data_IF_909446620886
#
_entry.id   IF_909446620886
#
_cell.length_a   1.000
_cell.length_b   1.000
_cell.length_c   1.000
_cell.angle_alpha   90.00
_cell.angle_beta   90.00
_cell.angle_gamma   90.00
#
_symmetry.space_group_name_H-M   'P 1'
#
loop_
_entity.id
_entity.type
_entity.pdbx_description
1 polymer ?
#
# COMPACT_ATOMS: atom_id res chain seq x y z
N UNK A 1 -8.59 36.13 -16.69
CA UNK A 1 -7.92 34.64 -16.09
C UNK A 1 -6.42 34.49 -16.62
N UNK A 2 -5.68 34.16 -16.08
CA UNK A 2 -4.31 33.56 -16.43
C UNK A 2 -4.63 32.58 -17.69
N UNK A 3 -4.10 32.93 -18.76
CA UNK A 3 -4.10 31.92 -19.73
C UNK A 3 -3.04 30.20 -18.87
N UNK A 4 -4.16 29.15 -19.09
CA UNK A 4 -3.09 27.91 -18.73
C UNK A 4 -2.26 27.75 -20.13
N UNK A 5 -1.09 27.09 -19.54
CA UNK A 5 0.16 27.08 -20.28
C UNK A 5 -0.59 25.70 -21.18
N UNK A 6 -0.21 25.55 -22.20
CA UNK A 6 -0.65 24.04 -23.17
C UNK A 6 0.60 23.36 -23.78
N UNK A 7 0.50 22.34 -23.62
CA UNK A 7 1.34 21.14 -23.70
C UNK A 7 1.25 20.20 -24.83
N UNK A 8 1.58 19.43 -25.86
CA UNK A 8 1.14 18.97 -27.15
C UNK A 8 1.40 17.59 -27.29
N UNK A 9 1.13 16.39 -27.88
CA UNK A 9 1.77 15.45 -28.14
C UNK A 9 2.54 15.78 -29.53
N UNK A 10 3.72 14.69 -29.46
CA UNK A 10 4.44 14.93 -30.09
C UNK A 10 3.52 14.20 -32.07
N UNK A 11 3.97 14.06 -33.05
CA UNK A 11 3.15 14.37 -34.14
C UNK A 11 3.28 12.76 -34.43
N UNK A 12 4.23 11.75 -33.81
CA UNK A 12 4.14 10.09 -34.33
C UNK A 12 3.74 9.67 -32.96
N UNK A 13 3.12 10.28 -31.79
CA UNK A 13 2.67 9.80 -30.67
C UNK A 13 1.17 9.90 -30.43
N UNK A 14 0.63 8.71 -30.43
CA UNK A 14 -1.00 8.75 -30.31
C UNK A 14 -1.11 9.18 -28.99
N UNK A 15 -2.59 10.05 -28.89
CA UNK A 15 -2.94 10.42 -27.29
C UNK A 15 -4.03 9.01 -27.07
N UNK A 16 -4.33 7.97 -27.74
CA UNK A 16 -5.47 7.30 -27.43
C UNK A 16 -5.49 6.70 -26.43
N UNK A 17 -4.83 6.05 -25.62
CA UNK A 17 -4.41 5.79 -24.43
C UNK A 17 -4.81 6.11 -23.25
N UNK A 18 -4.91 7.54 -23.59
CA UNK A 18 -4.85 9.05 -22.45
C UNK A 18 -6.72 9.17 -22.74
N UNK A 19 -6.68 9.27 -23.86
CA UNK A 19 -8.12 9.66 -24.24
C UNK A 19 -9.11 8.05 -23.56
N UNK A 20 -8.80 6.90 -23.82
CA UNK A 20 -9.18 5.78 -23.30
C UNK A 20 -9.58 5.48 -21.58
N UNK A 21 -8.70 6.70 -20.66
CA UNK A 21 -8.46 6.52 -19.71
C UNK A 21 -6.99 6.27 -18.85
N UNK A 22 -5.88 6.43 -19.76
CA UNK A 22 -4.60 6.10 -18.85
C UNK A 22 -4.16 7.63 -18.40
N UNK A 23 -3.62 7.40 -16.91
CA UNK A 23 -3.54 8.75 -16.73
C UNK A 23 -2.44 9.21 -16.31
N UNK A 24 -1.60 8.55 -17.11
CA UNK A 24 -0.22 9.17 -17.22
C UNK A 24 0.27 9.75 -18.97
N UNK A 25 0.84 10.53 -18.75
CA UNK A 25 1.73 10.91 -20.25
C UNK A 25 2.83 11.04 -19.84
N UNK A 26 3.85 10.39 -20.57
CA UNK A 26 5.54 10.79 -20.13
C UNK A 26 5.79 11.58 -20.75
N UNK A 27 7.29 11.95 -20.72
CA UNK A 27 8.13 13.01 -21.33
C UNK A 27 8.28 12.50 -22.90
N UNK A 28 8.45 11.39 -23.03
CA UNK A 28 8.63 10.92 -24.45
C UNK A 28 7.02 11.13 -25.35
N UNK A 29 6.71 11.41 -24.61
CA UNK A 29 4.71 11.33 -25.09
C UNK A 29 4.66 12.61 -25.92
N UNK A 30 5.14 13.76 -24.97
CA UNK A 30 4.96 15.61 -25.66
C UNK A 30 6.09 15.73 -25.95
N UNK A 31 6.18 17.19 -26.53
CA UNK A 31 6.66 18.32 -26.81
C UNK A 31 7.34 19.21 -25.78
N UNK A 32 8.56 18.66 -25.13
CA UNK A 32 9.54 19.45 -24.14
C UNK A 32 9.98 20.61 -24.52
N UNK A 33 9.71 21.57 -25.07
CA UNK A 33 10.94 22.77 -25.64
C UNK A 33 11.58 23.78 -24.60
N UNK A 34 11.67 24.98 -24.57
CA UNK A 34 12.21 25.62 -23.71
C UNK A 34 11.53 26.76 -22.98
N UNK A 35 10.13 27.04 -24.00
CA UNK A 35 9.37 27.09 -22.71
C UNK A 35 8.64 26.52 -21.45
N UNK A 36 8.50 24.80 -21.94
CA UNK A 36 7.12 24.06 -21.52
C UNK A 36 8.44 23.63 -20.33
N UNK A 37 9.88 23.60 -20.36
CA UNK A 37 10.70 23.44 -19.60
C UNK A 37 10.87 24.23 -18.08
N UNK A 38 10.05 25.64 -18.55
CA UNK A 38 10.45 26.58 -17.39
C UNK A 38 9.01 26.82 -16.77
N UNK A 39 8.06 25.73 -17.11
CA UNK A 39 6.83 25.63 -16.11
C UNK A 39 7.20 25.00 -14.71
N UNK A 40 6.69 25.71 -14.09
CA UNK A 40 6.88 25.33 -12.30
C UNK A 40 6.11 23.86 -12.36
N UNK A 41 7.13 22.83 -11.62
CA UNK A 41 6.56 21.52 -11.42
C UNK A 41 5.16 21.92 -10.70
N UNK A 42 4.10 20.92 -10.60
CA UNK A 42 2.94 21.04 -9.70
C UNK A 42 1.77 21.82 -10.67
N UNK A 43 2.44 22.48 -11.96
CA UNK A 43 1.37 23.26 -12.44
C UNK A 43 0.24 22.58 -13.18
N UNK A 44 -0.91 23.35 -13.33
CA UNK A 44 -1.66 22.74 -14.13
C UNK A 44 -1.57 23.62 -15.41
N UNK A 45 -1.91 22.52 -16.66
CA UNK A 45 -1.58 22.58 -18.13
C UNK A 45 -2.69 22.00 -18.74
N UNK A 46 -3.08 22.61 -20.13
CA UNK A 46 -4.03 21.93 -20.82
C UNK A 46 -2.86 21.41 -21.58
N UNK A 47 -3.77 19.61 -21.61
CA UNK A 47 -3.43 19.11 -22.84
C UNK A 47 -4.11 18.84 -23.98
N UNK A 48 -3.13 19.17 -25.32
CA UNK A 48 -3.54 18.81 -26.82
C UNK A 48 -3.03 17.60 -27.66
N UNK A 49 -3.87 16.78 -28.45
CA UNK A 49 -2.98 16.62 -29.44
C UNK A 49 -2.29 17.81 -30.52
N UNK A 50 -1.60 16.54 -31.11
CA UNK A 50 -0.62 17.39 -32.40
C UNK A 50 -1.21 18.25 -33.11
N UNK A 51 -2.83 18.07 -33.82
CA UNK A 51 -3.58 18.82 -34.55
C UNK A 51 -4.18 20.00 -33.52
N UNK A 52 -3.99 20.54 -32.36
CA UNK A 52 -4.65 21.10 -31.26
C UNK A 52 -5.63 20.83 -30.84
N UNK A 53 -6.37 19.60 -30.62
CA UNK A 53 -7.68 19.27 -29.72
C UNK A 53 -7.63 19.27 -28.04
N UNK A 54 -8.50 19.91 -27.92
CA UNK A 54 -7.92 19.77 -26.21
C UNK A 54 -8.43 17.69 -26.36
N UNK A 55 -7.54 17.45 -24.87
CA UNK A 55 -7.91 16.72 -24.15
C UNK A 55 -8.33 16.53 -22.91
N UNK A 56 -7.46 17.19 -22.23
CA UNK A 56 -7.86 17.73 -20.70
C UNK A 56 -6.95 18.26 -19.63
N UNK A 57 -6.88 18.89 -18.80
CA UNK A 57 -6.12 19.40 -17.88
C UNK A 57 -5.10 18.51 -17.21
N UNK A 58 -4.32 18.64 -17.01
CA UNK A 58 -3.13 18.22 -16.39
C UNK A 58 -2.40 18.34 -15.35
N UNK A 59 -1.80 18.14 -14.02
CA UNK A 59 -0.57 18.69 -13.36
C UNK A 59 0.82 17.86 -14.06
N UNK A 60 1.59 19.03 -14.00
CA UNK A 60 2.40 19.08 -15.35
C UNK A 60 4.10 19.39 -14.18
N UNK A 61 4.50 17.83 -14.54
CA UNK A 61 6.43 18.46 -14.22
C UNK A 61 7.58 17.40 -15.27
N UNK A 62 8.28 18.72 -15.62
CA UNK A 62 8.95 18.32 -16.70
C UNK A 62 10.36 18.09 -16.14
N UNK A 63 10.06 17.57 -15.02
CA UNK A 63 11.41 16.71 -14.48
C UNK A 63 11.31 15.29 -14.13
N UNK A 64 10.09 15.36 -13.82
CA UNK A 64 9.35 13.32 -13.82
C UNK A 64 9.16 12.98 -14.98
N UNK A 65 9.72 11.34 -15.41
CA UNK A 65 9.68 10.22 -16.25
C UNK A 65 7.87 10.48 -16.46
N UNK A 66 7.10 10.66 -15.51
CA UNK A 66 5.45 11.18 -15.77
C UNK A 66 5.16 12.51 -15.45
N UNK A 67 5.59 12.52 -17.05
CA UNK A 67 5.88 14.08 -17.09
C UNK A 67 4.52 15.34 -16.91
N UNK A 68 3.11 14.26 -17.34
CA UNK A 68 1.60 14.74 -17.19
C UNK A 68 0.88 14.19 -16.19
N UNK A 69 0.09 14.89 -15.37
CA UNK A 69 -1.17 13.20 -14.48
C UNK A 69 -2.10 13.86 -15.03
N UNK A 70 -3.07 13.01 -15.49
CA UNK A 70 -4.75 13.84 -15.56
C UNK A 70 -5.07 14.03 -14.77
N UNK A 71 -5.63 15.08 -14.20
CA UNK A 71 -6.57 16.03 -13.26
C UNK A 71 -8.04 16.29 -13.47
N UNK A 72 -8.05 15.92 -14.51
CA UNK A 72 -9.44 16.40 -15.09
C UNK A 72 -9.47 16.64 -16.66
N UNK A 73 -11.06 16.08 -17.51
CA UNK A 73 -11.33 15.66 -18.59
C UNK A 73 -11.84 16.91 -19.16
N UNK A 74 -12.37 18.02 -18.33
CA UNK A 74 -12.43 19.29 -18.70
C UNK A 74 -11.72 20.37 -18.60
N UNK A 75 -10.87 20.75 -19.73
CA UNK A 75 -10.04 21.43 -19.86
C UNK A 75 -10.69 23.24 -19.10
N UNK A 76 -11.21 23.23 -18.77
CA UNK A 76 -11.47 24.47 -17.92
C UNK A 76 -12.52 24.24 -16.25
N UNK A 77 -11.97 23.09 -16.36
CA UNK A 77 -11.91 22.82 -15.12
C UNK A 77 -11.34 23.50 -13.52
N UNK A 78 -11.57 24.13 -12.58
CA UNK A 78 -10.82 24.72 -11.64
C UNK A 78 -10.54 23.89 -10.44
N UNK A 79 -9.24 23.29 -10.20
CA UNK A 79 -8.53 22.86 -9.64
C UNK A 79 -8.09 23.18 -7.98
N UNK A 80 -9.51 22.96 -7.12
CA UNK A 80 -9.69 24.05 -6.43
C UNK A 80 -9.84 23.08 -4.41
N UNK A 81 -10.33 23.55 -3.79
CA UNK A 81 -10.57 22.43 -2.73
C UNK A 81 -12.32 22.30 -2.94
N UNK A 82 -12.95 22.85 -3.74
CA UNK A 82 -14.07 22.26 -3.70
C UNK A 82 -14.01 20.78 -4.83
N UNK A 83 -13.03 20.89 -5.93
CA UNK A 83 -12.58 20.31 -6.76
C UNK A 83 -12.13 18.81 -5.72
N UNK A 84 -11.75 18.79 -5.18
CA UNK A 84 -10.75 17.93 -4.14
C UNK A 84 -12.15 17.29 -3.28
N UNK A 85 -12.74 18.34 -2.62
CA UNK A 85 -13.89 17.72 -1.71
C UNK A 85 -14.61 16.76 -2.43
N UNK A 86 -15.04 17.21 -3.68
CA UNK A 86 -15.88 16.08 -4.57
C UNK A 86 -15.24 14.83 -4.53
N UNK A 87 -14.05 14.73 -4.82
CA UNK A 87 -13.19 13.15 -4.97
C UNK A 87 -13.26 12.55 -4.00
N UNK A 88 -13.11 13.24 -2.53
CA UNK A 88 -12.99 12.82 -1.34
C UNK A 88 -14.38 12.12 -0.73
N UNK A 89 -15.46 12.98 -1.23
CA UNK A 89 -16.55 12.54 -1.28
C UNK A 89 -16.91 11.40 -2.08
N UNK A 90 -16.67 11.37 -2.86
CA UNK A 90 -16.82 9.92 -3.82
C UNK A 90 -15.89 8.90 -3.33
N UNK A 91 -14.79 8.94 -2.93
CA UNK A 91 -13.62 7.88 -2.09
C UNK A 91 -14.39 7.66 -0.87
N UNK A 92 -14.74 8.33 -0.08
CA UNK A 92 -15.63 8.23 1.08
C UNK A 92 -17.12 7.16 1.18
N UNK A 93 -17.76 7.99 -0.18
CA UNK A 93 -18.84 7.23 -0.22
C UNK A 93 -18.55 5.24 -0.16
N UNK A 94 -17.49 5.53 -1.50
CA UNK A 94 -16.70 3.96 -1.24
C UNK A 94 -16.70 3.04 0.11
N UNK A 95 -16.23 3.94 0.61
CA UNK A 95 -15.22 3.44 1.84
C UNK A 95 -16.23 2.73 2.88
N UNK A 96 -17.27 4.22 3.24
CA UNK A 96 -18.61 4.03 4.24
C UNK A 96 -19.26 2.57 3.69
N UNK A 97 -19.39 2.45 2.25
CA UNK A 97 -19.75 0.94 1.79
C UNK A 97 -19.47 0.00 1.93
N UNK A 98 -17.64 -0.23 2.52
CA UNK A 98 -16.81 -1.48 2.17
C UNK A 98 -16.64 -1.66 4.17
N UNK A 99 -17.14 -0.50 4.83
CA UNK A 99 -16.10 -0.45 6.42
C UNK A 99 -16.96 0.27 7.41
N UNK A 100 -17.16 -0.68 8.63
CA UNK A 100 -18.09 0.10 9.45
C UNK A 100 -17.52 1.56 10.34
N UNK A 101 -15.78 1.36 10.72
CA UNK A 101 -15.54 1.66 11.37
C UNK A 101 -14.14 2.50 10.32
N UNK A 102 -13.95 3.96 11.05
CA UNK A 102 -13.22 4.83 10.22
C UNK A 102 -11.80 4.81 10.25
N UNK A 103 -11.37 3.61 9.89
CA UNK A 103 -9.78 2.54 9.38
C UNK A 103 -9.87 2.49 8.06
N UNK A 104 -9.10 3.05 7.22
CA UNK A 104 -8.74 2.48 5.69
C UNK A 104 -7.93 3.26 5.31
N UNK A 105 -7.40 3.25 3.86
CA UNK A 105 -6.97 3.88 3.02
C UNK A 105 -8.23 4.95 2.41
N UNK A 106 -8.13 6.25 2.33
CA UNK A 106 -9.53 6.91 2.08
C UNK A 106 -9.11 7.17 0.21
N UNK A 107 -7.85 7.60 0.29
CA UNK A 107 -7.73 8.12 -1.30
C UNK A 107 -6.41 7.39 -1.48
N UNK A 108 -6.51 6.33 -3.02
CA UNK A 108 -5.11 5.46 -3.21
C UNK A 108 -5.20 6.15 -4.74
N UNK A 109 -4.58 6.95 -4.57
CA UNK A 109 -3.88 8.17 -5.66
C UNK A 109 -4.65 8.00 -7.61
N UNK A 110 -4.59 7.63 -8.10
CA UNK A 110 -5.24 7.51 -9.42
C UNK A 110 -6.12 6.98 -9.50
N UNK A 111 -6.59 5.80 -8.65
CA UNK A 111 -7.61 4.98 -8.76
C UNK A 111 -9.08 5.60 -8.03
N UNK A 112 -8.81 6.70 -7.17
CA UNK A 112 -9.86 7.85 -6.57
C UNK A 112 -9.62 9.26 -7.27
N UNK A 113 -9.16 9.10 -8.48
CA UNK A 113 -8.94 10.03 -9.34
C UNK A 113 -8.49 11.62 -8.62
N UNK A 114 -7.20 11.36 -8.09
CA UNK A 114 -6.58 12.17 -6.95
C UNK A 114 -4.69 11.98 -7.08
N UNK A 115 -4.53 11.82 -8.21
CA UNK A 115 -3.19 11.29 -8.78
C UNK A 115 -2.28 11.62 -8.24
N UNK A 116 -0.78 10.50 -7.52
CA UNK A 116 -0.22 10.57 -6.72
C UNK A 116 -0.63 11.08 -5.39
N UNK A 117 -1.46 11.31 -5.08
CA UNK A 117 -2.03 11.31 -3.46
C UNK A 117 -2.38 10.35 -2.85
N UNK A 118 -1.56 9.72 -1.65
CA UNK A 118 -2.60 8.81 -0.68
C UNK A 118 -2.86 9.67 0.57
N UNK A 119 -4.19 8.93 1.20
CA UNK A 119 -4.55 9.60 2.36
C UNK A 119 -5.22 8.22 2.85
N UNK A 120 -4.46 8.01 3.89
CA UNK A 120 -4.39 7.55 5.30
C UNK A 120 -5.57 7.46 6.11
N UNK A 121 -6.68 7.24 6.51
CA UNK A 121 -7.57 7.20 7.59
C UNK A 121 -7.58 6.69 8.80
N UNK A 122 -7.46 7.17 10.42
CA UNK A 122 -7.05 6.69 11.20
C UNK A 122 -8.09 7.12 12.83
N UNK A 123 -9.51 7.18 12.35
CA UNK A 123 -10.45 7.67 12.95
C UNK A 123 -10.85 9.56 12.70
N UNK A 124 -10.09 10.24 13.44
CA UNK A 124 -9.79 11.19 13.49
C UNK A 124 -8.63 12.19 12.97
N UNK A 125 -7.86 11.07 12.83
CA UNK A 125 -6.51 11.43 12.19
C UNK A 125 -6.17 11.15 10.87
N UNK A 126 -5.48 11.74 10.21
CA UNK A 126 -5.09 11.74 8.53
C UNK A 126 -3.66 11.77 8.43
N UNK A 127 -3.06 10.82 7.47
CA UNK A 127 -1.83 11.14 7.36
C UNK A 127 -2.05 10.67 5.45
N UNK A 128 -1.43 12.08 4.87
CA UNK A 128 -1.10 12.38 3.65
C UNK A 128 0.06 12.60 3.17
N UNK A 129 -0.09 11.73 1.72
CA UNK A 129 1.51 11.61 1.20
C UNK A 129 1.17 12.11 -0.45
N UNK A 130 1.53 13.49 -0.33
CA UNK A 130 1.29 13.72 -1.77
C UNK A 130 2.94 13.97 -2.53
N UNK A 131 2.36 12.64 -3.27
CA UNK A 131 3.69 12.02 -3.94
C UNK A 131 4.13 12.34 -5.43
N UNK A 132 3.28 13.37 -5.88
CA UNK A 132 3.04 14.52 -7.06
C UNK A 132 3.15 15.87 -6.46
N UNK A 133 4.26 16.76 -7.60
CA UNK A 133 4.52 17.61 -7.35
C UNK A 133 3.22 19.14 -7.20
N UNK A 134 2.07 18.50 -7.86
CA UNK A 134 0.31 19.18 -7.43
C UNK A 134 0.10 19.08 -6.52
N UNK A 135 0.15 17.94 -5.63
CA UNK A 135 -0.10 17.77 -4.63
C UNK A 135 0.84 18.42 -3.27
N UNK A 136 1.89 18.56 -3.23
CA UNK A 136 2.79 19.05 -2.46
C UNK A 136 2.42 20.76 -2.61
N UNK A 137 1.94 21.26 -3.62
CA UNK A 137 1.87 22.45 -3.71
C UNK A 137 0.31 23.02 -3.66
N UNK A 138 -0.54 21.98 -3.21
CA UNK A 138 -2.03 22.29 -2.91
C UNK A 138 -2.53 21.31 -1.58
N UNK A 139 -1.10 21.13 -0.41
CA UNK A 139 -1.76 21.00 0.81
C UNK A 139 -2.25 21.62 1.21
N UNK A 140 -2.24 23.18 1.01
CA UNK A 140 -3.32 24.39 2.19
C UNK A 140 -5.01 23.62 1.75
N UNK A 141 -5.14 23.39 0.46
CA UNK A 141 -6.56 22.97 -0.65
C UNK A 141 -6.86 21.37 0.18
N UNK A 142 -5.71 20.25 0.11
CA UNK A 142 -6.15 19.16 0.86
C UNK A 142 -6.70 19.30 2.03
N UNK A 143 -5.67 20.07 3.07
CA UNK A 143 -6.03 20.21 4.38
C UNK A 143 -7.29 20.79 4.38
N UNK A 144 -7.64 22.15 3.68
CA UNK A 144 -9.42 22.44 4.13
C UNK A 144 -10.24 21.86 3.62
N UNK A 145 -9.76 21.08 2.13
CA UNK A 145 -10.87 19.66 2.04
C UNK A 145 -10.76 18.39 3.21
N UNK A 146 -10.15 18.14 3.78
CA UNK A 146 -10.21 17.60 4.74
C UNK A 146 -10.84 18.32 6.05
N UNK A 147 -10.74 19.08 6.51
CA UNK A 147 -11.14 20.15 7.46
C UNK A 147 -12.82 20.04 6.88
N UNK A 148 -13.21 20.49 5.74
CA UNK A 148 -15.01 20.50 5.78
C UNK A 148 -15.34 19.56 6.08
N UNK A 149 -14.84 18.25 5.82
CA UNK A 149 -15.81 16.92 5.74
C UNK A 149 -15.58 16.32 6.89
N UNK A 150 -14.18 16.38 7.92
CA UNK A 150 -14.36 15.58 8.52
C UNK A 150 -14.03 15.89 10.23
N UNK A 151 -13.27 17.32 10.17
CA UNK A 151 -12.99 18.02 10.99
C UNK A 151 -11.71 17.26 11.86
N UNK A 152 -10.80 16.86 11.46
CA UNK A 152 -9.78 16.42 11.95
C UNK A 152 -9.38 17.18 13.40
N UNK A 153 -8.29 16.04 14.24
CA UNK A 153 -7.94 16.64 15.32
C UNK A 153 -6.42 16.58 14.82
N UNK A 154 -5.86 15.32 13.72
CA UNK A 154 -4.45 15.03 13.65
C UNK A 154 -4.50 15.34 12.24
N UNK A 155 -3.99 16.23 11.65
CA UNK A 155 -3.26 16.08 10.03
C UNK A 155 -1.69 16.22 9.77
N UNK A 156 -0.93 14.52 9.04
CA UNK A 156 0.67 14.41 9.19
C UNK A 156 0.52 14.75 7.72
N UNK A 157 1.31 15.38 7.36
CA UNK A 157 1.98 15.29 6.05
C UNK A 157 3.43 14.07 6.27
N UNK A 158 3.27 13.33 5.77
CA UNK A 158 3.93 12.22 5.20
C UNK A 158 4.91 12.65 4.01
N UNK A 159 5.81 12.84 3.76
CA UNK A 159 6.92 12.92 2.73
C UNK A 159 8.06 12.19 2.49
N UNK A 160 8.09 11.42 3.50
CA UNK A 160 9.15 9.94 3.73
C UNK A 160 9.32 8.82 2.28
N UNK A 161 8.21 8.81 1.08
CA UNK A 161 7.79 8.15 0.18
C UNK A 161 9.48 8.11 -1.09
N UNK A 162 9.79 7.39 -1.57
CA UNK A 162 10.74 7.11 -2.65
C UNK A 162 9.67 8.06 -3.80
N UNK A 163 8.43 8.25 -4.13
CA UNK A 163 8.16 8.72 -5.27
C UNK A 163 8.50 9.72 -5.24
N UNK A 164 8.17 10.99 -4.04
CA UNK A 164 8.60 12.23 -3.91
C UNK A 164 10.32 12.68 -4.37
N UNK A 165 11.87 11.76 -4.34
CA UNK A 165 12.15 12.00 -5.13
C UNK A 165 12.47 11.55 -6.82
N UNK A 166 11.92 10.96 -7.21
CA UNK A 166 11.59 11.16 -8.72
C UNK A 166 10.59 12.21 -8.94
N UNK A 167 10.05 12.92 -8.41
CA UNK A 167 9.52 14.49 -8.46
C UNK A 167 9.66 15.36 -8.25
N UNK A 168 11.20 15.53 -7.57
CA UNK A 168 11.90 16.04 -7.16
C UNK A 168 11.73 17.10 -6.07
N UNK A 169 11.02 16.38 -4.77
CA UNK A 169 10.43 17.09 -3.91
C UNK A 169 11.21 16.71 -2.42
N UNK A 170 11.07 17.48 -1.45
CA UNK A 170 11.73 17.27 -0.23
C UNK A 170 11.11 15.63 0.40
N UNK A 171 11.84 15.65 1.41
CA UNK A 171 11.14 14.17 2.00
C UNK A 171 10.70 14.75 3.84
N UNK A 172 10.32 16.11 4.19
CA UNK A 172 10.35 16.32 5.34
C UNK A 172 8.79 15.88 5.91
N UNK A 173 8.62 15.40 6.78
CA UNK A 173 7.31 14.97 7.69
C UNK A 173 6.86 16.13 8.12
N UNK A 174 5.64 16.52 8.55
CA UNK A 174 5.10 18.39 9.12
C UNK A 174 4.00 17.49 9.61
N UNK A 175 3.71 17.92 11.12
CA UNK A 175 2.23 17.47 11.40
C UNK A 175 1.75 19.41 11.01
N UNK A 176 0.41 19.25 10.22
CA UNK A 176 -0.19 20.09 9.63
C UNK A 176 -1.35 20.63 10.46
N UNK A 177 -1.55 19.94 11.48
CA UNK A 177 -2.48 19.92 12.09
C UNK A 177 -2.53 18.88 13.63
N UNK A 178 -2.60 19.49 14.82
CA UNK A 178 -2.06 18.63 16.03
C UNK A 178 -0.96 17.73 16.02
N UNK A 179 -0.57 16.88 16.79
CA UNK A 179 0.32 16.17 17.13
C UNK A 179 0.01 14.58 17.52
N UNK A 180 0.63 13.59 17.40
CA UNK A 180 0.57 12.67 18.08
C UNK A 180 1.90 11.77 18.75
N UNK A 181 1.82 11.91 20.08
CA UNK A 181 3.13 11.73 20.81
C UNK A 181 3.02 10.19 21.59
N UNK A 182 1.72 9.22 21.24
CA UNK A 182 1.17 7.68 21.19
C UNK A 182 0.85 7.69 19.71
N UNK A 183 1.06 6.20 19.69
CA UNK A 183 0.69 5.41 18.98
C UNK A 183 -0.75 5.42 18.85
N UNK A 184 -1.58 5.26 17.68
CA UNK A 184 -3.07 5.53 17.54
C UNK A 184 -3.54 3.89 17.18
N UNK A 185 -4.42 3.78 18.55
CA UNK A 185 -5.72 2.67 18.26
C UNK A 185 -6.17 2.49 16.84
N UNK A 186 -6.07 1.17 16.49
CA UNK A 186 -6.83 1.54 14.81
C UNK A 186 -7.57 -0.03 15.11
N UNK A 187 -8.93 -0.06 15.44
CA UNK A 187 -9.89 -0.92 15.22
C UNK A 187 -10.21 -1.78 13.70
N UNK A 188 -9.73 -2.95 13.93
CA UNK A 188 -9.86 -3.60 12.44
C UNK A 188 -9.57 -5.54 12.63
N UNK A 189 -10.49 -5.73 11.90
CA UNK A 189 -10.88 -7.09 12.50
C UNK A 189 -10.89 -7.82 13.46
N UNK A 190 -12.12 -7.42 14.21
CA UNK A 190 -12.02 -7.55 15.58
C UNK A 190 -10.63 -7.32 16.32
N UNK A 191 -10.57 -6.96 16.20
CA UNK A 191 -8.85 -6.63 17.37
C UNK A 191 -8.34 -4.99 17.55
N UNK A 192 -7.38 -4.79 18.29
CA UNK A 192 -6.72 -3.26 18.28
C UNK A 192 -5.78 -3.61 17.81
N UNK A 193 -5.20 -2.67 16.52
CA UNK A 193 -3.67 -2.47 15.95
C UNK A 193 -3.50 -1.16 17.04
N UNK A 194 -1.96 -1.13 16.84
CA UNK A 194 -1.05 0.11 16.78
C UNK A 194 -0.19 0.63 15.99
N UNK A 195 -0.85 1.66 16.05
CA UNK A 195 -0.19 2.52 14.29
C UNK A 195 0.67 3.84 15.26
N UNK A 196 2.01 4.09 14.80
CA UNK A 196 2.95 4.85 14.74
C UNK A 196 2.39 5.42 13.64
N UNK A 197 2.05 6.43 13.36
CA UNK A 197 1.97 7.56 12.56
C UNK A 197 3.03 8.48 12.11
N UNK A 198 3.85 9.10 13.00
CA UNK A 198 5.12 9.67 13.46
C UNK A 198 6.33 9.31 12.93
N UNK A 199 6.53 8.24 13.65
CA UNK A 199 8.01 7.61 13.64
C UNK A 199 7.97 5.57 12.87
N UNK A 200 6.09 5.44 12.66
CA UNK A 200 6.29 4.21 11.91
C UNK A 200 6.74 4.28 10.30
N UNK A 201 6.75 2.82 9.64
CA UNK A 201 7.30 2.79 8.36
C UNK A 201 5.95 2.89 7.51
N UNK A 202 5.82 4.11 6.51
CA UNK A 202 5.36 4.26 5.65
C UNK A 202 4.08 5.27 6.63
N UNK A 203 2.41 5.20 6.63
CA UNK A 203 1.62 5.75 7.22
C UNK A 203 1.05 5.43 8.93
N UNK A 204 2.02 3.94 9.42
CA UNK A 204 1.91 3.40 10.49
C UNK A 204 1.40 2.11 10.18
N UNK A 205 0.46 1.91 9.49
CA UNK A 205 -0.17 0.33 9.45
C UNK A 205 -0.56 0.17 8.24
N UNK A 206 -0.63 -0.95 8.14
CA UNK A 206 -1.00 -1.48 6.29
C UNK A 206 -2.15 -2.04 6.14
N UNK A 207 -3.00 -1.07 5.84
CA UNK A 207 -4.32 -1.37 5.42
C UNK A 207 -4.64 -2.71 4.27
N UNK A 208 -3.85 -2.87 3.29
CA UNK A 208 -3.85 -2.94 2.26
C UNK A 208 -3.91 -4.90 2.40
N UNK A 209 -3.43 -5.04 3.68
CA UNK A 209 -3.78 -6.80 4.50
C UNK A 209 -4.84 -7.21 4.86
N UNK A 210 -6.07 -5.88 4.92
CA UNK A 210 -7.23 -6.55 5.65
C UNK A 210 -7.56 -7.71 5.28
N UNK A 211 -8.34 -8.01 4.37
CA UNK A 211 -8.97 -8.92 3.50
C UNK A 211 -8.08 -10.33 4.03
N UNK A 212 -6.51 -10.45 3.48
CA UNK A 212 -5.80 -11.21 4.00
C UNK A 212 -5.46 -11.77 5.58
N UNK A 213 -5.63 -10.79 6.32
CA UNK A 213 -5.84 -11.23 7.25
C UNK A 213 -7.16 -11.40 8.01
N UNK A 214 -8.19 -10.83 7.44
CA UNK A 214 -9.55 -11.78 7.58
C UNK A 214 -9.68 -13.15 7.24
N UNK A 215 -9.07 -13.44 5.72
CA UNK A 215 -8.92 -14.98 5.58
C UNK A 215 -8.48 -15.83 6.48
N UNK A 216 -7.11 -15.26 6.69
CA UNK A 216 -6.16 -16.12 7.67
C UNK A 216 -6.70 -16.32 8.90
N UNK A 217 -7.51 -15.51 9.34
CA UNK A 217 -7.96 -15.61 10.63
C UNK A 217 -8.77 -16.64 10.89
N UNK A 218 -9.77 -16.88 9.70
CA UNK A 218 -10.94 -18.28 9.67
C UNK A 218 -9.61 -19.76 9.69
N UNK A 219 -8.80 -19.47 9.29
CA UNK A 219 -7.81 -21.04 9.06
C UNK A 219 -7.13 -21.09 10.10
N UNK A 220 -6.85 -20.12 11.16
CA UNK A 220 -6.59 -20.31 12.46
C UNK A 220 -7.47 -20.24 13.37
N UNK A 221 -8.39 -20.55 13.39
CA UNK A 221 -9.77 -20.33 14.33
C UNK A 221 -9.48 -22.18 14.77
N UNK A 222 -9.18 -22.37 16.89
CA UNK A 222 -8.87 -23.34 17.14
C UNK A 222 -7.31 -23.99 16.99
N UNK A 223 -6.56 -23.05 16.32
CA UNK A 223 -5.17 -23.54 16.06
C UNK A 223 -4.02 -22.65 16.35
N UNK A 224 -2.82 -22.96 16.31
CA UNK A 224 -1.78 -21.98 16.91
C UNK A 224 -0.84 -21.31 15.59
N UNK A 225 -0.66 -19.66 15.22
CA UNK A 225 -0.36 -19.00 14.35
C UNK A 225 0.74 -18.72 14.39
N UNK A 226 1.77 -18.70 13.38
CA UNK A 226 3.34 -17.79 13.37
C UNK A 226 2.98 -16.82 12.47
N UNK A 227 3.04 -15.39 12.44
CA UNK A 227 3.44 -14.78 11.55
C UNK A 227 4.78 -14.12 11.33
N UNK A 228 5.05 -14.27 10.24
CA UNK A 228 7.04 -13.70 9.88
C UNK A 228 6.97 -12.86 8.85
N UNK A 229 7.88 -12.02 9.15
CA UNK A 229 7.76 -10.31 8.86
C UNK A 229 6.30 -9.61 9.73
N UNK A 230 5.85 -10.11 10.73
CA UNK A 230 4.40 -9.20 11.30
C UNK A 230 4.83 -8.11 11.38
N UNK A 231 5.37 -7.04 11.62
CA UNK A 231 5.32 -5.84 11.84
C UNK A 231 4.54 -5.33 12.82
N UNK A 232 3.42 -4.99 13.15
CA UNK A 232 2.57 -4.69 14.57
C UNK A 232 1.74 -5.81 14.24
N UNK A 233 1.84 -7.07 14.35
CA UNK A 233 1.45 -7.96 14.37
C UNK A 233 0.15 -8.06 13.47
N UNK A 234 -0.19 -7.65 12.70
CA UNK A 234 -1.44 -7.55 11.39
C UNK A 234 -2.24 -8.97 11.31
N UNK A 235 -1.54 -10.24 10.28
CA UNK A 235 -2.00 -11.11 10.89
C UNK A 235 -2.07 -12.22 11.89
N UNK A 236 -1.29 -11.83 13.14
CA UNK A 236 -0.93 -12.38 14.50
C UNK A 236 -2.44 -12.15 15.39
N UNK A 237 -2.80 -10.69 15.70
CA UNK A 237 -4.10 -10.30 16.02
C UNK A 237 -5.62 -11.00 15.50
N UNK A 238 -5.47 -10.63 14.69
CA UNK A 238 -6.52 -11.08 13.22
C UNK A 238 -6.94 -12.60 13.59
N UNK A 239 -5.89 -13.43 13.91
CA UNK A 239 -5.71 -14.82 14.24
C UNK A 239 -6.53 -15.37 15.72
N UNK A 240 -6.13 -13.91 16.84
CA UNK A 240 -6.65 -13.99 17.70
C UNK A 240 -7.58 -13.73 17.94
N UNK A 241 -8.16 -12.78 17.08
CA UNK A 241 -9.62 -12.33 17.58
C UNK A 241 -10.86 -13.63 17.22
N UNK A 242 -10.34 -14.02 15.85
CA UNK A 242 -11.01 -14.99 15.54
C UNK A 242 -10.98 -16.81 16.04
N UNK A 243 -10.16 -16.88 17.83
CA UNK A 243 -10.33 -17.62 18.24
C UNK A 243 -8.75 -18.82 18.20
N UNK A 244 -8.07 -18.14 17.58
CA UNK A 244 -6.82 -19.38 17.65
C UNK A 244 -6.05 -19.09 18.76
N UNK A 245 -5.53 -20.43 19.07
CA UNK A 245 -5.05 -20.62 20.22
C UNK A 245 -3.68 -20.03 21.24
N UNK A 246 -2.91 -19.38 19.83
CA UNK A 246 -2.05 -18.70 20.08
C UNK A 246 -1.61 -18.22 19.01
N UNK A 247 -0.56 -16.66 18.95
CA UNK A 247 0.22 -16.15 17.94
C UNK A 247 1.50 -16.20 18.89
N UNK A 248 2.39 -16.15 17.63
CA UNK A 248 3.62 -16.26 17.30
C UNK A 248 4.41 -14.65 16.51
N UNK A 249 4.70 -13.57 17.07
CA UNK A 249 4.74 -12.87 15.71
C UNK A 249 6.75 -12.72 15.71
N UNK A 250 6.73 -12.88 14.65
CA UNK A 250 8.36 -12.45 14.09
C UNK A 250 9.13 -11.00 13.66
N UNK A 251 9.54 -10.23 13.59
CA UNK A 251 10.30 -9.28 13.14
C UNK A 251 11.71 -9.02 13.49
N UNK A 252 12.15 -8.02 12.61
CA UNK A 252 13.72 -7.87 13.17
C UNK A 252 13.51 -6.58 14.01
N UNK A 253 12.19 -5.54 13.90
CA UNK A 253 12.01 -4.31 14.21
C UNK A 253 11.34 -4.93 15.63
N UNK A 254 11.88 -3.98 16.88
CA UNK A 254 11.48 -4.44 18.02
C UNK A 254 10.69 -3.17 18.80
N UNK A 255 10.80 -1.93 17.98
CA UNK A 255 9.64 -1.32 17.90
C UNK A 255 8.05 -1.93 17.33
N UNK A 256 8.33 -1.99 16.04
CA UNK A 256 7.34 -2.93 15.67
C UNK A 256 6.85 -4.05 16.56
N UNK A 257 7.04 -4.91 16.86
CA UNK A 257 7.36 -5.93 18.26
C UNK A 257 6.75 -5.35 19.14
N UNK A 258 6.93 -4.25 19.72
CA UNK A 258 6.40 -3.54 21.14
C UNK A 258 5.04 -2.89 20.45
N UNK A 259 4.88 -2.27 19.61
CA UNK A 259 3.36 -1.95 19.07
C UNK A 259 2.87 -3.30 18.86
N UNK A 260 3.08 -4.65 18.27
CA UNK A 260 2.41 -5.44 18.36
C UNK A 260 1.58 -6.22 19.60
N UNK A 261 2.48 -6.17 20.49
CA UNK A 261 2.40 -6.32 22.19
C UNK A 261 1.42 -5.46 22.77
N UNK A 262 1.48 -4.00 22.90
CA UNK A 262 0.39 -3.42 22.92
C UNK A 262 -0.91 -3.35 22.44
N UNK A 263 -0.95 -3.69 21.37
CA UNK A 263 -1.91 -4.17 20.65
C UNK A 263 -3.00 -5.67 20.98
N UNK A 264 -1.79 -6.57 21.21
CA UNK A 264 -2.52 -7.77 21.98
C UNK A 264 -3.31 -7.68 23.18
N UNK A 265 -2.16 -6.64 23.96
CA UNK A 265 -2.76 -6.35 25.49
C UNK A 265 -4.41 -5.69 25.05
N UNK A 266 -4.11 -4.83 24.39
CA UNK A 266 -5.41 -3.80 24.36
C UNK A 266 -6.73 -4.41 23.70
N UNK A 267 -6.55 -5.72 23.06
CA UNK A 267 -7.61 -6.84 22.59
C UNK A 267 -7.11 -7.78 23.34
N UNK A 268 -6.71 -7.48 24.75
CA UNK A 268 -6.89 -8.86 25.92
C UNK A 268 -6.20 -10.33 25.27
N UNK A 269 -5.62 -9.88 24.76
CA UNK A 269 -4.97 -11.65 24.08
C UNK A 269 -3.19 -11.71 24.73
N UNK A 270 -2.74 -10.75 25.66
CA UNK A 270 -1.57 -11.02 26.10
C UNK A 270 -1.06 -12.49 26.40
N UNK A 271 -1.75 -13.32 26.96
CA UNK A 271 -1.49 -14.70 27.51
C UNK A 271 -1.22 -15.51 26.33
N UNK A 272 -1.87 -15.39 25.22
CA UNK A 272 -2.19 -16.04 23.77
C UNK A 272 -0.80 -15.64 23.16
N UNK A 273 -0.39 -14.40 23.29
CA UNK A 273 0.17 -13.92 22.17
C UNK A 273 1.92 -13.39 22.95
N UNK A 274 2.96 -14.09 21.64
CA UNK A 274 4.28 -14.02 21.64
C UNK A 274 5.18 -13.58 20.58
N UNK A 275 6.44 -13.04 20.74
CA UNK A 275 7.39 -12.38 19.66
C UNK A 275 8.72 -13.09 19.85
N UNK A 276 9.04 -13.12 18.77
CA UNK A 276 10.28 -13.58 18.68
C UNK A 276 11.43 -12.09 17.94
N UNK A 277 12.29 -11.56 18.63
CA UNK A 277 13.23 -10.74 17.59
C UNK A 277 14.42 -11.25 16.81
N UNK A 278 14.19 -11.04 15.56
CA UNK A 278 15.63 -11.57 14.62
C UNK A 278 14.93 -11.87 13.17
N UNK A 279 16.37 -12.03 12.33
CA UNK A 279 15.97 -12.41 10.97
C UNK A 279 15.38 -13.39 10.95
N UNK A 280 14.12 -13.13 10.20
CA UNK A 280 12.75 -14.00 9.79
C UNK A 280 13.37 -15.29 9.56
N UNK A 281 14.79 -15.51 8.52
CA UNK A 281 15.40 -16.99 8.32
C UNK A 281 16.03 -17.78 9.24
N UNK A 282 16.43 -16.79 10.27
CA UNK A 282 17.12 -17.54 11.17
C UNK A 282 16.20 -17.84 12.37
N UNK A 283 15.32 -17.12 12.39
CA UNK A 283 14.13 -17.37 13.66
C UNK A 283 12.75 -19.17 12.94
N UNK A 284 12.50 -18.97 11.60
CA UNK A 284 12.08 -19.95 11.15
C UNK A 284 13.05 -21.25 11.33
N UNK A 285 14.61 -21.36 10.75
CA UNK A 285 15.30 -22.49 11.22
C UNK A 285 15.45 -22.50 12.69
N UNK A 286 15.38 -21.77 13.48
CA UNK A 286 15.36 -22.54 14.30
C UNK A 286 14.25 -22.83 15.16
N UNK A 287 13.25 -22.56 15.04
CA UNK A 287 12.15 -22.80 15.68
C UNK A 287 11.59 -24.61 14.60
N UNK A 288 12.32 -24.33 13.49
CA UNK A 288 12.12 -25.98 12.90
C UNK A 288 12.72 -26.65 13.68
N UNK A 289 14.39 -26.56 14.00
CA UNK A 289 15.37 -27.53 14.66
C UNK A 289 14.54 -27.56 16.09
N UNK A 290 13.89 -26.79 17.46
CA UNK A 290 13.14 -26.78 18.31
C UNK A 290 12.29 -27.23 18.28
N UNK A 291 11.44 -27.78 16.64
CA UNK A 291 10.31 -28.96 16.47
C UNK A 291 8.84 -28.44 16.84
N UNK A 292 9.22 -26.57 16.67
CA UNK A 292 7.79 -25.84 16.57
C UNK A 292 7.31 -26.18 15.50
N UNK A 293 6.15 -26.19 15.51
CA UNK A 293 4.79 -26.69 14.55
C UNK A 293 3.83 -25.79 15.06
N UNK A 294 3.22 -25.06 13.33
CA UNK A 294 2.09 -24.03 13.39
C UNK A 294 0.41 -24.82 12.52
N UNK A 295 -0.55 -24.48 13.18
CA UNK A 295 -1.95 -24.36 12.53
C UNK A 295 -1.42 -23.63 10.94
N UNK A 296 -1.68 -22.48 11.25
CA UNK A 296 -0.85 -21.47 10.43
C UNK A 296 0.29 -20.47 10.11
N UNK A 297 1.00 -20.71 9.01
CA UNK A 297 2.43 -20.24 9.21
C UNK A 297 2.03 -18.86 7.86
N UNK A 298 2.26 -17.85 8.48
CA UNK A 298 2.49 -16.47 7.35
C UNK A 298 3.84 -16.57 6.92
N UNK A 299 3.81 -15.71 6.03
CA UNK A 299 5.78 -15.24 6.03
C UNK A 299 4.34 -13.85 4.53
N UNK A 300 5.25 -12.78 4.99
CA UNK A 300 4.69 -11.41 4.08
C UNK A 300 6.13 -11.00 4.25
N UNK A 301 7.31 -11.08 3.59
CA UNK A 301 8.24 -10.16 3.74
C UNK A 301 7.96 -8.81 2.85
N UNK A 302 9.34 -7.88 3.10
CA UNK A 302 9.40 -7.19 2.31
C UNK A 302 9.37 -6.80 0.59
N UNK A 303 9.59 -5.96 -0.37
CA UNK A 303 9.31 -6.22 -1.47
C UNK A 303 11.14 -6.94 -2.30
N UNK A 304 11.37 -8.17 -2.16
CA UNK A 304 12.47 -9.11 -2.25
C UNK A 304 13.06 -8.30 -3.90
N UNK A 305 11.56 -8.33 -4.79
CA UNK A 305 11.70 -7.95 -5.96
C UNK A 305 11.76 -6.35 -6.05
N UNK A 306 11.76 -5.02 -5.85
CA UNK A 306 11.34 -3.99 -5.97
C UNK A 306 11.64 -3.24 -7.60
N UNK A 307 12.59 -3.93 -8.53
CA UNK A 307 12.44 -3.72 -9.57
C UNK A 307 13.06 -4.95 -10.49
N UNK A 308 12.99 -4.40 -12.09
CA UNK A 308 12.88 -5.71 -12.86
C UNK A 308 14.91 -6.20 -12.63
N UNK A 309 16.05 -5.22 -12.42
CA UNK A 309 16.77 -5.75 -12.13
C UNK A 309 17.09 -6.66 -10.42
N UNK A 310 16.38 -6.57 -10.17
CA UNK A 310 16.11 -7.09 -9.06
C UNK A 310 15.68 -8.68 -8.70
N UNK A 311 14.80 -8.74 -9.89
CA UNK A 311 13.58 -9.95 -9.92
C UNK A 311 14.41 -11.36 -9.88
N UNK A 312 15.46 -11.40 -10.43
CA UNK A 312 16.11 -13.19 -10.06
C UNK A 312 16.51 -13.41 -8.72
N UNK A 313 16.85 -12.27 -8.20
CA UNK A 313 17.35 -12.38 -6.70
C UNK A 313 16.31 -12.24 -5.72
N UNK A 314 14.93 -11.71 -6.16
CA UNK A 314 13.92 -11.71 -5.25
C UNK A 314 13.02 -13.06 -5.56
N UNK A 315 13.06 -13.75 -6.66
CA UNK A 315 12.41 -14.89 -6.94
C UNK A 315 13.17 -15.54 -6.05
N UNK A 316 14.15 -16.08 -5.98
CA UNK A 316 15.58 -17.00 -5.03
C UNK A 316 14.98 -16.88 -3.53
N UNK A 317 14.57 -15.23 -3.46
CA UNK A 317 14.63 -15.13 -1.62
C UNK A 317 13.02 -15.81 -1.66
N UNK A 318 12.16 -15.22 -2.40
CA UNK A 318 10.16 -15.94 -1.78
C UNK A 318 10.83 -17.11 -2.06
N UNK A 319 11.52 -18.20 -3.01
CA UNK A 319 11.29 -19.87 -2.97
C UNK A 319 12.36 -20.27 -1.73
N UNK A 320 13.35 -19.25 -0.72
CA UNK A 320 13.81 -19.76 0.26
C UNK A 320 12.34 -20.00 1.35
N UNK A 321 11.84 -18.38 1.08
CA UNK A 321 11.17 -17.93 2.43
C UNK A 321 10.23 -19.22 2.68
N UNK A 322 9.47 -19.65 1.23
CA UNK A 322 8.54 -20.61 1.16
C UNK A 322 8.77 -21.93 1.41
N UNK A 323 10.30 -22.47 1.22
CA UNK A 323 10.57 -23.35 1.52
C UNK A 323 10.28 -23.88 3.16
N UNK A 324 11.33 -22.62 3.87
CA UNK A 324 11.33 -22.48 5.37
C UNK A 324 9.91 -22.48 6.02
N UNK A 325 8.94 -21.80 5.40
CA UNK A 325 7.87 -21.43 6.09
C UNK A 325 7.19 -22.92 5.80
N UNK A 326 7.07 -23.85 4.84
CA UNK A 326 6.57 -25.17 4.64
C UNK A 326 6.95 -25.76 6.03
N UNK A 327 8.03 -25.78 5.66
CA UNK A 327 8.43 -26.95 7.79
C UNK A 327 7.91 -26.48 8.53
N UNK A 328 7.76 -25.11 8.97
CA UNK A 328 7.13 -24.84 9.89
C UNK A 328 4.90 -25.46 10.10
N UNK A 329 4.50 -25.69 8.88
CA UNK A 329 3.16 -26.05 8.76
C UNK A 329 3.18 -27.32 9.03
N UNK A 330 1.80 -27.54 10.31
CA UNK A 330 1.44 -28.66 10.51
C UNK A 330 1.07 -29.85 9.20
N UNK A 331 0.91 -31.15 9.86
CA UNK A 331 0.19 -31.80 8.48
C UNK A 331 -1.53 -31.46 8.51
N UNK A 332 -1.79 -31.22 7.68
CA UNK A 332 -3.43 -30.59 7.16
C UNK A 332 -3.18 -29.21 7.33
N UNK A 333 -1.81 -28.49 7.73
CA UNK A 333 -2.25 -27.14 8.49
C UNK A 333 -2.26 -25.93 7.07
N UNK A 334 -2.16 -24.66 7.05
CA UNK A 334 -2.38 -23.54 5.96
C UNK A 334 -0.95 -23.32 6.05
N UNK A 335 -0.37 -22.61 4.55
CA UNK A 335 0.83 -21.66 4.10
C UNK A 335 0.05 -20.37 3.41
N UNK A 336 0.28 -19.18 3.92
CA UNK A 336 0.03 -18.05 3.71
C UNK A 336 1.62 -17.26 3.20
N UNK A 337 1.71 -16.96 1.98
CA UNK A 337 2.85 -16.26 1.26
C UNK A 337 2.31 -15.17 0.59
N UNK A 338 3.18 -13.99 0.92
CA UNK A 338 2.77 -12.88 0.67
C UNK A 338 4.03 -11.54 -0.51
N UNK A 339 3.40 -11.23 -0.93
CA UNK A 339 4.33 -10.15 -2.28
C UNK A 339 3.74 -8.89 -2.28
N UNK A 340 4.57 -8.04 -1.91
CA UNK A 340 4.54 -6.57 -2.60
C UNK A 340 5.21 -6.29 -3.31
N UNK A 341 6.05 -6.92 -4.17
CA UNK A 341 7.44 -6.95 -5.42
C UNK A 341 6.34 -6.58 -6.34
N UNK A 342 6.69 -5.04 -7.49
CA UNK A 342 5.99 -4.52 -8.28
C UNK A 342 6.33 -5.29 -9.64
N UNK A 343 8.24 -6.22 -9.53
CA UNK A 343 8.56 -6.78 -10.71
C UNK A 343 8.17 -8.58 -10.93
N UNK A 344 8.23 -8.80 -9.34
CA UNK A 344 7.45 -10.12 -9.64
C UNK A 344 5.94 -10.48 -9.97
N UNK A 345 5.37 -10.59 -11.07
CA UNK A 345 3.57 -11.02 -11.06
C UNK A 345 3.45 -12.15 -10.36
N UNK A 346 1.63 -12.27 -10.37
CA UNK A 346 1.45 -13.51 -9.73
C UNK A 346 1.99 -14.64 -10.00
N UNK A 347 2.20 -14.83 -11.45
CA UNK A 347 2.57 -16.37 -11.72
C UNK A 347 4.00 -16.75 -11.50
N UNK A 348 4.85 -15.33 -11.63
CA UNK A 348 6.48 -15.90 -11.20
C UNK A 348 6.56 -15.89 -9.37
N UNK A 349 5.80 -15.06 -8.96
CA UNK A 349 6.06 -15.55 -7.62
C UNK A 349 5.20 -17.18 -7.00
N UNK A 350 4.28 -17.22 -7.63
CA UNK A 350 3.57 -18.35 -7.43
C UNK A 350 4.43 -19.86 -8.08
N UNK A 351 5.20 -19.66 -9.18
CA UNK A 351 6.25 -20.88 -9.52
C UNK A 351 7.56 -20.83 -8.52
N UNK A 352 7.91 -19.47 -8.04
CA UNK A 352 9.00 -19.46 -6.55
C UNK A 352 8.58 -19.90 -5.58
N UNK A 353 6.93 -20.09 -5.36
CA UNK A 353 6.43 -20.17 -4.09
C UNK A 353 6.60 -21.59 -3.61
N UNK A 354 5.87 -22.34 -5.22
CA UNK A 354 5.56 -23.36 -5.36
C UNK A 354 6.84 -24.94 -5.30
N UNK A 355 8.07 -24.24 -5.57
CA UNK A 355 9.60 -24.72 -6.17
C UNK A 355 10.31 -25.09 -4.35
N UNK A 356 9.87 -23.79 -4.13
CA UNK A 356 10.41 -23.84 -2.18
C UNK A 356 9.38 -24.69 -1.79
N UNK A 357 8.13 -24.51 -1.65
CA UNK A 357 7.79 -25.76 -0.86
C UNK A 357 7.87 -27.41 -1.86
N UNK A 358 7.87 -27.45 -2.36
CA UNK A 358 8.52 -28.67 -2.94
C UNK A 358 9.92 -28.77 -2.42
N UNK A 359 10.75 -28.43 -2.47
CA UNK A 359 12.17 -28.25 -1.78
C UNK A 359 12.23 -28.52 -0.52
N UNK A 360 10.60 -28.67 0.08
CA UNK A 360 11.01 -28.58 1.58
C UNK A 360 10.11 -29.80 1.87
N UNK A 361 9.46 -30.82 0.48
CA UNK A 361 9.31 -32.33 0.80
C UNK A 361 7.51 -32.00 0.88
N UNK A 362 7.08 -31.00 0.85
CA UNK A 362 6.06 -30.55 0.98
C UNK A 362 5.09 -30.54 -0.36
N UNK A 363 3.73 -31.54 -0.14
CA UNK A 363 2.91 -30.83 -1.03
C UNK A 363 1.51 -30.12 -1.12
N UNK A 364 0.81 -29.84 -1.62
CA UNK A 364 -0.54 -29.43 -1.24
C UNK A 364 -1.45 -28.59 -2.27
N UNK A 365 -2.47 -27.53 -2.06
CA UNK A 365 -3.54 -27.37 -3.08
C UNK A 365 -3.52 -25.67 -2.63
N UNK A 366 -3.67 -24.76 -3.68
CA UNK A 366 -3.89 -23.14 -3.44
C UNK A 366 -5.65 -23.44 -3.16
N UNK A 367 -6.21 -23.11 -1.91
CA UNK A 367 -7.15 -22.74 -1.78
C UNK A 367 -8.11 -21.32 -2.12
N UNK A 368 -6.79 -20.20 -2.31
CA UNK A 368 -7.26 -19.20 -2.29
C UNK A 368 -6.24 -18.26 -2.49
N UNK A 369 -6.51 -16.93 -3.70
CA UNK A 369 -5.40 -16.14 -4.18
C UNK A 369 -6.24 -14.51 -3.57
N UNK A 370 -5.16 -13.72 -2.69
CA UNK A 370 -5.26 -12.56 -2.35
C UNK A 370 -5.13 -11.14 -3.17
N UNK A 371 -5.01 -10.07 -3.03
CA UNK A 371 -4.51 -8.96 -3.45
C UNK A 371 -4.45 -8.13 -2.51
N UNK A 372 -4.28 -6.35 -2.36
CA UNK A 372 -4.69 -5.59 -1.87
C UNK A 372 -6.07 -5.54 -1.37
N UNK A 373 -6.15 -4.74 0.07
CA UNK A 373 -7.57 -4.54 0.44
C UNK A 373 -8.79 -3.44 -0.63
N UNK A 374 -9.57 -3.97 -0.47
CA UNK A 374 -10.81 -3.12 -1.27
C UNK A 374 -10.81 -1.49 -0.76
N UNK A 375 -10.20 -1.00 -0.18
CA UNK A 375 -9.58 0.08 0.41
C UNK A 375 -8.77 0.39 -1.47
N UNK A 376 -8.24 -0.42 -1.78
CA UNK A 376 -6.60 -0.18 -2.65
C UNK A 376 -7.13 -0.54 -3.95
N UNK A 377 -8.16 0.23 -4.61
CA UNK A 377 -8.85 0.05 -5.71
C UNK A 377 -7.66 0.13 -7.46
N UNK A 378 -7.79 -0.76 -7.63
CA UNK A 378 -6.56 -1.04 -9.10
C UNK A 378 -7.97 -0.29 -9.83
N UNK A 379 -6.54 0.74 -10.30
CA UNK A 379 -6.85 1.53 -11.67
C UNK A 379 -6.43 0.44 -12.99
N UNK A 380 -7.71 0.69 -13.72
CA UNK A 380 -8.07 -0.13 -14.89
C UNK A 380 -6.84 -0.28 -16.25
N UNK A 381 -6.08 0.78 -16.01
CA UNK A 381 -5.26 1.46 -16.89
C UNK A 381 -3.88 0.79 -16.24
N UNK A 382 -3.84 1.12 -14.93
CA UNK A 382 -2.56 1.19 -14.07
C UNK A 382 -2.01 -0.46 -13.55
N UNK A 383 -1.07 -1.18 -13.99
CA UNK A 383 -0.65 -2.90 -13.93
C UNK A 383 -0.15 -2.45 -12.16
N UNK A 384 0.45 -1.18 -12.19
CA UNK A 384 1.41 -1.04 -11.03
C UNK A 384 0.55 -1.25 -9.88
N UNK A 385 -1.34 -0.50 -10.13
CA UNK A 385 -2.25 -0.32 -8.60
C UNK A 385 -2.06 -1.87 -8.32
N UNK A 386 -2.04 -3.34 -8.92
CA UNK A 386 -2.39 -4.40 -8.49
C UNK A 386 -0.98 -5.34 -8.08
N UNK A 387 -0.52 -4.32 -6.97
CA UNK A 387 0.92 -4.69 -6.32
C UNK A 387 1.08 -5.95 -5.30
N UNK A 388 0.02 -6.09 -4.71
CA UNK A 388 -0.41 -7.16 -3.61
C UNK A 388 -0.44 -8.07 -4.09
N UNK A 389 0.27 -9.54 -3.79
CA UNK A 389 -0.14 -10.54 -3.72
C UNK A 389 0.05 -11.37 -3.26
N UNK A 390 -0.95 -12.81 -2.73
CA UNK A 390 -0.96 -13.55 -1.45
C UNK A 390 -1.69 -14.79 -2.31
N UNK A 391 -0.82 -16.01 -1.44
CA UNK A 391 -1.45 -17.13 -2.13
C UNK A 391 -1.55 -18.04 -0.92
N UNK A 392 -2.81 -18.71 -0.92
CA UNK A 392 -3.29 -19.44 0.44
C UNK A 392 -3.19 -20.76 -0.12
N UNK A 393 -2.37 -21.90 0.71
CA UNK A 393 -2.44 -23.03 0.23
C UNK A 393 -2.31 -24.00 1.44
N UNK A 394 -3.11 -25.07 1.77
CA UNK A 394 -3.14 -26.37 2.54
C UNK A 394 -2.50 -27.55 2.28
N UNK A 395 -1.26 -27.84 3.23
CA UNK A 395 -0.46 -28.58 3.18
C UNK A 395 -0.93 -29.74 3.64
N UNK A 396 0.07 -31.02 2.55
CA UNK A 396 -0.24 -32.30 3.34
C UNK A 396 0.61 -32.59 4.69
#
# INVERSE_FOLDING_TARGET
MKDIPTLRFRPNKSPARVMFGFPWIYSDDVILDRRTKKIPPGTFVKIQTNDKQDIGLIAFNSESKITGRIMDLDVNATIDTNWIVKKLESALALRKTLYDAPFYRLIHAEADGLPGVIIDRFGDAFVVQPNAAWADRMMPEITSALEQLFSPNIILKNASGRARSLEGLNDENIFIKGSSDAPLEVKMNDAIYMADISGGQKTGLFFDQRENHAFTAKLANGGSIIDVFSHVGGFSLAALSAGATSATAVDSSQPALDLAIKGADASGFSKSFSTYKGDAFEVMAQLFEEGERYQVVVCDPPAFAPSKPALERGLRAYEKAAKMASKLVKPGGYLVLCSCSHAADMQKFRKASLVGMGKAGRKGQIIHSGSAGIDHPVHPHLAESSYLKSIFLRLD
#
